data_IF_273589574445
#
_entry.id   IF_273589574445
#
_cell.length_a   1.000
_cell.length_b   1.000
_cell.length_c   1.000
_cell.angle_alpha   90.00
_cell.angle_beta   90.00
_cell.angle_gamma   90.00
#
_symmetry.space_group_name_H-M   'P 1'
#
loop_
_entity.id
_entity.type
_entity.pdbx_description
1 polymer ?
#
# COMPACT_ATOMS: atom_id res chain seq x y z
N UNK A 1 -41.59 -12.22 -26.07
CA UNK A 1 -41.68 -11.58 -24.69
C UNK A 1 -41.69 -10.74 -24.35
N UNK A 2 -42.50 -9.78 -24.51
CA UNK A 2 -41.88 -7.92 -23.86
C UNK A 2 -41.83 -7.77 -22.40
N UNK A 3 -40.48 -7.60 -22.04
CA UNK A 3 -40.67 -7.27 -20.94
C UNK A 3 -41.20 -6.13 -20.55
N UNK A 4 -41.83 -5.68 -19.50
CA UNK A 4 -42.39 -4.56 -18.57
C UNK A 4 -41.70 -3.51 -18.17
N UNK A 5 -42.19 -2.22 -18.43
CA UNK A 5 -41.49 -1.32 -18.26
C UNK A 5 -40.85 -1.04 -16.76
N UNK A 6 -41.27 -1.54 -15.98
CA UNK A 6 -40.81 -1.60 -14.76
C UNK A 6 -39.93 -2.60 -13.93
N UNK A 7 -39.81 -3.98 -15.24
CA UNK A 7 -38.61 -4.63 -15.01
C UNK A 7 -37.51 -4.21 -15.54
N UNK A 8 -37.81 -3.36 -16.61
CA UNK A 8 -36.75 -2.36 -17.02
C UNK A 8 -35.78 -1.58 -16.57
N UNK A 9 -37.00 -0.87 -15.71
CA UNK A 9 -36.28 0.33 -14.46
C UNK A 9 -35.54 -0.57 -13.29
N UNK A 10 -35.73 -1.19 -13.05
CA UNK A 10 -35.60 -2.76 -12.06
C UNK A 10 -34.02 -3.17 -12.15
N UNK A 11 -33.78 -3.50 -13.52
CA UNK A 11 -32.84 -3.80 -14.09
C UNK A 11 -31.80 -2.45 -14.35
N UNK A 12 -32.01 -1.66 -14.88
CA UNK A 12 -31.02 -0.63 -14.85
C UNK A 12 -30.66 -0.27 -13.79
N UNK A 13 -31.33 -0.25 -12.04
CA UNK A 13 -30.51 0.39 -11.48
C UNK A 13 -29.57 -0.72 -10.63
N UNK A 14 -30.02 -1.79 -11.32
CA UNK A 14 -29.32 -2.84 -10.50
C UNK A 14 -27.90 -3.03 -11.34
N UNK A 15 -28.17 -2.83 -12.53
CA UNK A 15 -26.38 -2.23 -13.21
C UNK A 15 -25.38 -1.36 -13.26
N UNK A 16 -26.48 -0.04 -12.64
CA UNK A 16 -25.54 0.92 -11.77
C UNK A 16 -24.79 0.99 -10.22
N UNK A 17 -25.49 -0.04 -9.72
CA UNK A 17 -25.44 -0.47 -8.42
C UNK A 17 -24.15 -1.55 -8.53
N UNK A 18 -24.04 -2.25 -9.71
CA UNK A 18 -23.12 -3.30 -9.79
C UNK A 18 -21.82 -2.72 -10.26
N UNK A 19 -21.92 -1.23 -10.97
CA UNK A 19 -21.05 -0.55 -11.60
C UNK A 19 -20.15 0.44 -10.68
N UNK A 20 -21.07 0.97 -9.81
CA UNK A 20 -20.91 1.84 -8.89
C UNK A 20 -20.02 0.70 -7.61
N UNK A 21 -20.56 -0.25 -7.41
CA UNK A 21 -19.38 -1.33 -6.26
C UNK A 21 -18.24 -1.64 -7.23
N UNK A 22 -17.97 -2.21 -8.26
CA UNK A 22 -16.40 -2.31 -9.23
C UNK A 22 -15.76 -1.09 -9.14
N UNK A 23 -16.53 0.12 -9.22
CA UNK A 23 -15.69 1.75 -9.61
C UNK A 23 -14.70 1.92 -8.04
N UNK A 24 -15.86 1.59 -6.92
CA UNK A 24 -15.07 1.50 -5.64
C UNK A 24 -14.35 0.65 -5.12
N UNK A 25 -14.47 -1.02 -5.47
CA UNK A 25 -13.54 -1.73 -5.07
C UNK A 25 -12.19 -1.55 -6.10
N UNK A 26 -12.39 -0.90 -7.04
CA UNK A 26 -11.13 -0.34 -7.81
C UNK A 26 -10.65 0.60 -6.93
N UNK A 27 -10.98 1.90 -6.71
CA UNK A 27 -10.47 2.62 -6.38
C UNK A 27 -9.89 2.16 -4.96
N UNK A 28 -10.74 1.53 -3.97
CA UNK A 28 -10.16 1.62 -2.75
C UNK A 28 -8.69 0.33 -2.60
N UNK A 29 -8.63 -0.17 -3.78
CA UNK A 29 -7.42 -1.23 -3.98
C UNK A 29 -5.97 -0.57 -5.03
N UNK A 30 -7.06 0.53 -5.32
CA UNK A 30 -5.83 1.24 -6.18
C UNK A 30 -5.13 2.51 -5.23
N UNK A 31 -6.14 2.99 -4.31
CA UNK A 31 -5.38 3.99 -3.36
C UNK A 31 -4.36 3.72 -2.36
N UNK A 32 -4.31 2.23 -2.07
CA UNK A 32 -3.97 1.96 -0.86
C UNK A 32 -1.95 1.41 -1.33
N UNK A 33 -1.95 0.98 -2.50
CA UNK A 33 -1.37 0.17 -3.26
C UNK A 33 -0.38 1.29 -3.91
N UNK A 34 0.70 2.16 -3.21
CA UNK A 34 1.86 3.45 -4.02
C UNK A 34 2.92 2.20 -4.82
N UNK A 35 2.83 2.47 -6.52
CA UNK A 35 3.60 1.82 -6.84
C UNK A 35 5.34 2.86 -7.35
N UNK A 36 6.54 1.86 -6.84
CA UNK A 36 7.85 2.79 -7.02
C UNK A 36 8.42 2.16 -8.16
N UNK A 37 9.20 2.99 -8.81
CA UNK A 37 9.95 2.17 -10.09
C UNK A 37 11.25 1.04 -9.74
N UNK A 38 11.46 1.54 -8.13
CA UNK A 38 12.59 -0.10 -7.67
C UNK A 38 11.79 0.24 -6.52
N UNK A 39 12.05 -1.48 -5.49
CA UNK A 39 11.61 -1.46 -4.06
C UNK A 39 11.98 -0.29 -3.42
N UNK A 40 12.74 -0.18 -3.63
CA UNK A 40 13.71 1.15 -2.78
C UNK A 40 12.78 2.28 -2.44
N UNK A 41 12.20 2.86 -3.81
CA UNK A 41 11.25 3.80 -4.22
C UNK A 41 10.02 3.20 -3.62
N UNK A 42 9.69 2.08 -4.03
CA UNK A 42 8.56 1.89 -3.64
C UNK A 42 8.13 1.38 -1.66
N UNK A 43 9.09 1.33 -1.02
CA UNK A 43 9.16 1.48 0.11
C UNK A 43 9.42 3.02 1.12
N UNK A 44 10.35 3.62 0.16
CA UNK A 44 9.20 5.07 0.42
C UNK A 44 8.28 5.57 0.67
N UNK A 45 7.47 5.40 -0.76
CA UNK A 45 6.83 5.77 -1.01
C UNK A 45 5.43 5.17 -0.20
N UNK A 46 5.31 3.91 -0.07
CA UNK A 46 4.59 3.69 1.47
C UNK A 46 4.61 4.15 2.82
N UNK A 47 6.36 4.16 2.54
CA UNK A 47 6.64 5.37 4.22
C UNK A 47 5.70 6.38 4.28
N UNK A 48 5.94 7.17 3.21
CA UNK A 48 5.24 8.60 3.10
C UNK A 48 3.77 8.58 3.58
N UNK A 49 3.30 6.76 2.77
CA UNK A 49 1.80 6.93 2.93
C UNK A 49 1.74 6.71 4.51
N UNK A 50 2.05 5.93 4.98
CA UNK A 50 2.14 5.52 6.13
C UNK A 50 2.24 6.00 7.66
N UNK A 51 3.01 7.17 7.51
CA UNK A 51 3.70 7.57 8.47
C UNK A 51 2.84 9.14 8.19
N UNK A 52 2.52 9.75 9.56
CA UNK A 52 1.61 10.98 9.60
C UNK A 52 2.11 12.54 8.90
N UNK A 53 3.79 12.79 8.91
CA UNK A 53 4.21 13.86 8.87
C UNK A 53 5.84 13.85 8.89
N UNK A 54 6.82 13.06 9.81
CA UNK A 54 8.01 13.03 10.08
C UNK A 54 8.82 12.08 9.91
N UNK A 55 8.88 11.51 9.04
CA UNK A 55 10.43 10.44 9.27
C UNK A 55 11.19 11.00 8.09
N UNK A 56 12.41 10.76 9.00
CA UNK A 56 13.99 10.71 8.43
C UNK A 56 14.47 9.44 7.74
N UNK A 57 14.72 9.47 6.70
CA UNK A 57 15.58 8.37 6.42
C UNK A 57 16.53 9.11 6.82
N UNK A 58 17.01 7.74 7.65
CA UNK A 58 18.84 7.55 8.08
C UNK A 58 19.49 6.72 7.09
N UNK A 59 19.24 5.54 6.68
CA UNK A 59 19.85 4.59 5.78
C UNK A 59 18.74 3.74 5.05
N UNK A 60 19.09 3.05 4.00
CA UNK A 60 18.31 2.51 3.09
C UNK A 60 19.75 1.20 2.97
N UNK A 61 18.88 -0.30 2.44
CA UNK A 61 19.31 -1.19 2.66
C UNK A 61 19.21 -1.69 1.24
N UNK A 62 20.00 -1.82 0.12
CA UNK A 62 19.78 -2.42 -1.32
C UNK A 62 18.70 -3.40 -1.27
N UNK A 63 17.64 -3.13 -2.09
CA UNK A 63 16.40 -4.74 -2.28
C UNK A 63 17.66 -6.13 -2.48
N UNK A 64 17.02 -6.90 -2.14
CA UNK A 64 16.95 -8.12 -2.34
C UNK A 64 16.28 -9.05 -3.27
N UNK A 65 16.49 -9.09 -4.30
CA UNK A 65 15.19 -9.20 -5.80
C UNK A 65 15.40 -10.66 -5.60
N UNK A 66 14.44 -11.70 -5.76
CA UNK A 66 14.16 -12.65 -6.43
C UNK A 66 13.13 -12.75 -7.30
N UNK A 67 13.36 -12.51 -8.60
CA UNK A 67 12.27 -13.04 -9.81
C UNK A 67 11.09 -11.77 -9.49
N UNK A 68 9.83 -12.16 -9.40
CA UNK A 68 9.23 -9.99 -9.23
C UNK A 68 8.80 -10.27 -7.75
N UNK A 69 9.49 -11.13 -6.82
CA UNK A 69 10.00 -10.24 -5.73
C UNK A 69 10.95 -9.76 -4.77
N UNK A 70 10.80 -8.83 -3.74
CA UNK A 70 11.87 -8.40 -3.37
C UNK A 70 11.82 -8.20 -2.06
N UNK A 71 12.98 -7.90 -1.40
CA UNK A 71 13.02 -7.70 0.20
C UNK A 71 14.11 -6.33 0.72
N UNK A 72 13.16 -5.30 1.32
CA UNK A 72 13.81 -3.87 1.26
C UNK A 72 14.13 -3.46 3.01
N UNK A 73 15.28 -3.13 3.03
CA UNK A 73 15.06 -2.59 4.75
C UNK A 73 15.24 -1.05 4.47
N UNK A 74 14.86 -0.26 5.41
CA UNK A 74 14.65 1.00 5.75
C UNK A 74 15.26 1.17 6.95
N UNK A 75 16.35 2.42 7.35
CA UNK A 75 16.09 2.72 8.75
C UNK A 75 15.47 4.39 8.66
N UNK A 76 15.38 4.36 10.09
CA UNK A 76 14.59 5.76 10.00
C UNK A 76 14.48 6.13 10.79
N UNK A 77 14.18 7.58 11.41
CA UNK A 77 13.69 8.42 12.31
C UNK A 77 12.38 8.55 12.76
N UNK A 78 11.50 7.58 12.72
CA UNK A 78 9.85 8.35 12.90
C UNK A 78 9.36 7.71 14.05
N UNK A 79 9.88 8.41 15.38
CA UNK A 79 9.45 8.47 16.84
C UNK A 79 7.99 8.40 16.51
N UNK A 80 7.24 7.30 17.26
CA UNK A 80 5.81 7.13 17.70
C UNK A 80 4.53 7.13 16.64
N UNK A 81 4.93 7.28 15.61
CA UNK A 81 4.07 7.64 13.88
C UNK A 81 3.35 6.63 13.31
N UNK A 82 4.20 5.21 13.35
CA UNK A 82 3.70 4.01 12.60
C UNK A 82 2.03 3.77 13.10
N UNK A 83 1.19 4.26 12.08
CA UNK A 83 -0.09 3.60 11.87
C UNK A 83 -0.89 3.26 13.46
N UNK A 84 -1.34 3.75 14.08
CA UNK A 84 -2.14 3.69 15.52
C UNK A 84 -1.20 2.31 16.45
N UNK A 85 0.34 1.77 16.02
CA UNK A 85 0.75 0.51 16.54
C UNK A 85 1.52 1.10 17.92
N UNK A 86 1.66 1.94 18.12
CA UNK A 86 2.79 2.71 19.15
C UNK A 86 3.98 1.77 18.78
N UNK A 87 4.11 1.57 17.81
CA UNK A 87 5.49 0.77 17.46
C UNK A 87 6.45 2.03 17.36
N UNK A 88 7.42 1.94 17.60
CA UNK A 88 9.41 3.02 17.68
C UNK A 88 9.71 2.97 18.82
N UNK A 89 11.03 2.79 18.63
CA UNK A 89 11.89 3.22 19.63
C UNK A 89 11.98 4.70 20.09
N UNK A 90 11.90 4.55 21.14
CA UNK A 90 11.83 5.83 21.96
C UNK A 90 13.23 7.01 21.51
N UNK A 91 14.61 5.87 21.54
CA UNK A 91 15.75 6.63 20.76
C UNK A 91 15.62 7.20 19.35
N UNK A 92 14.54 6.80 18.61
CA UNK A 92 14.22 7.57 17.68
C UNK A 92 15.65 6.46 16.34
N UNK A 93 15.79 5.47 16.23
CA UNK A 93 15.92 4.35 15.22
C UNK A 93 15.14 3.81 15.07
N UNK A 94 14.40 3.27 13.87
CA UNK A 94 13.44 1.80 13.62
C UNK A 94 14.54 1.38 12.39
N UNK A 95 13.97 0.07 12.20
CA UNK A 95 14.61 -0.60 11.17
C UNK A 95 12.85 -1.59 10.59
N UNK A 96 12.96 -0.91 9.49
CA UNK A 96 11.61 -1.59 8.71
C UNK A 96 12.20 -2.56 7.77
N UNK A 97 11.60 -3.59 7.70
CA UNK A 97 12.22 -4.66 6.64
C UNK A 97 10.66 -5.26 5.76
N UNK A 98 10.45 -4.43 4.43
CA UNK A 98 9.33 -4.47 3.41
C UNK A 98 9.85 -5.73 2.56
N UNK A 99 8.26 -6.59 2.60
CA UNK A 99 8.23 -7.46 1.43
C UNK A 99 7.79 -6.61 0.59
N UNK A 100 8.14 -6.90 -0.93
CA UNK A 100 7.81 -5.97 -2.00
C UNK A 100 7.48 -7.23 -3.54
N UNK A 101 6.66 -6.74 -3.82
CA UNK A 101 6.04 -7.54 -5.16
C UNK A 101 6.11 -6.42 -6.37
N UNK A 102 6.57 -7.80 -7.56
CA UNK A 102 6.66 -6.92 -8.56
C UNK A 102 4.94 -6.77 -9.79
N UNK A 103 4.78 -6.07 -10.28
CA UNK A 103 3.52 -5.91 -11.12
C UNK A 103 3.94 -5.02 -12.23
N UNK A 104 3.09 -5.26 -13.40
CA UNK A 104 3.30 -4.13 -14.47
C UNK A 104 3.23 -2.77 -14.59
N UNK A 105 2.80 -2.22 -12.76
CA UNK A 105 2.88 -0.94 -12.59
C UNK A 105 3.71 -0.68 -12.03
N UNK A 106 4.84 -1.26 -11.52
CA UNK A 106 5.89 -1.17 -10.71
C UNK A 106 5.87 -2.13 -9.66
N UNK A 107 6.61 -2.13 -8.62
CA UNK A 107 7.19 -2.58 -7.30
C UNK A 107 6.10 -1.83 -6.20
N UNK A 108 5.92 -2.71 -5.25
CA UNK A 108 4.67 -2.40 -3.98
C UNK A 108 5.35 -3.20 -3.09
N UNK A 109 4.64 -2.50 -1.78
CA UNK A 109 5.25 -3.20 -0.81
C UNK A 109 4.10 -4.27 -0.07
N UNK A 110 4.15 -5.42 -0.05
CA UNK A 110 3.34 -6.07 0.71
C UNK A 110 3.01 -6.49 1.49
N UNK A 111 3.78 -6.61 2.51
CA UNK A 111 3.95 -6.83 4.11
C UNK A 111 5.25 -5.64 4.74
N UNK A 112 5.04 -5.54 5.90
CA UNK A 112 6.08 -4.52 6.50
C UNK A 112 6.30 -4.80 8.28
N UNK A 113 7.56 -5.43 7.90
CA UNK A 113 7.92 -5.95 9.96
C UNK A 113 8.52 -4.92 10.38
N UNK A 114 8.13 -4.16 11.30
CA UNK A 114 9.38 -3.75 12.31
C UNK A 114 9.61 -4.58 13.34
N UNK A 115 11.47 -4.20 13.58
CA UNK A 115 11.73 -5.56 14.04
C UNK A 115 11.68 -4.02 15.99
N UNK A 116 11.43 -4.82 17.25
CA UNK A 116 11.47 -4.07 17.82
C UNK A 116 12.61 -4.17 18.40
N UNK A 117 13.81 -4.71 17.87
CA UNK A 117 14.94 -5.46 18.80
C UNK A 117 16.04 -4.38 19.36
#
# INVERSE_FOLDING_TARGET
>A
MKMGLKNKKVIISLIVVVVLVAVLGTVYSNKRRRYGLTPEDACKLYLQTVTSKHYTLIDEKPAQIKGDTAICGIVSNDQFNWFNRNNGRADGENIHLFHLKKTSKGWYVTEDNADDK
#
